data_IF_646736198555
#
_entry.id   IF_646736198555
#
_cell.length_a   1.000
_cell.length_b   1.000
_cell.length_c   1.000
_cell.angle_alpha   90.00
_cell.angle_beta   90.00
_cell.angle_gamma   90.00
#
_symmetry.space_group_name_H-M   'P 1'
#
loop_
_entity.id
_entity.type
_entity.pdbx_description
1 polymer ?
#
# COMPACT_ATOMS: atom_id res chain seq x y z
N UNK A 1 -8.12 -10.98 -28.39
CA UNK A 1 -6.32 -11.01 -27.67
C UNK A 1 -6.56 -11.27 -26.35
N UNK A 2 -6.59 -12.08 -25.49
CA UNK A 2 -6.28 -11.67 -24.42
C UNK A 2 -4.73 -11.04 -23.67
N UNK A 3 -4.91 -9.49 -23.16
CA UNK A 3 -3.85 -9.34 -22.47
C UNK A 3 -3.36 -10.01 -21.72
N UNK A 4 -2.07 -10.56 -22.27
CA UNK A 4 -1.10 -11.61 -21.02
C UNK A 4 -0.79 -10.42 -19.98
N UNK A 5 -1.09 -10.25 -18.75
CA UNK A 5 -0.83 -9.70 -18.07
C UNK A 5 0.49 -10.46 -17.54
N UNK A 6 1.74 -9.60 -17.56
CA UNK A 6 3.09 -10.00 -17.41
C UNK A 6 2.79 -10.50 -15.82
N UNK A 7 2.71 -11.42 -15.05
CA UNK A 7 2.32 -11.92 -14.05
C UNK A 7 3.81 -11.67 -13.22
N UNK A 8 5.04 -11.46 -13.80
CA UNK A 8 6.28 -11.44 -12.94
C UNK A 8 6.16 -10.32 -12.72
N UNK A 9 6.18 -9.90 -11.05
CA UNK A 9 6.48 -8.96 -10.58
C UNK A 9 8.14 -9.03 -10.62
N UNK A 10 8.50 -8.14 -11.19
CA UNK A 10 10.45 -8.24 -11.04
C UNK A 10 10.60 -7.28 -9.80
N UNK A 11 11.96 -8.08 -9.02
CA UNK A 11 12.20 -7.61 -7.99
C UNK A 11 12.87 -5.95 -7.79
N UNK A 12 12.72 -5.12 -6.92
CA UNK A 12 12.89 -3.42 -7.60
C UNK A 12 14.06 -3.93 -7.78
N UNK A 13 15.29 -4.11 -7.33
CA UNK A 13 16.44 -4.19 -6.82
C UNK A 13 17.01 -4.49 -8.47
N UNK A 14 16.29 -5.76 -9.38
CA UNK A 14 16.68 -6.23 -10.38
C UNK A 14 17.06 -5.53 -11.97
N UNK A 15 16.87 -4.32 -11.86
CA UNK A 15 17.18 -3.55 -13.14
C UNK A 15 17.25 -2.51 -12.48
N UNK A 16 18.64 -2.01 -13.01
CA UNK A 16 19.39 -0.45 -12.65
C UNK A 16 17.65 0.54 -13.09
N UNK A 17 18.03 1.03 -11.66
CA UNK A 17 16.54 1.99 -11.47
C UNK A 17 17.24 3.05 -12.89
N UNK A 18 16.45 3.38 -13.64
CA UNK A 18 16.48 4.32 -15.30
C UNK A 18 16.95 5.81 -14.09
N UNK A 19 18.20 6.41 -14.54
CA UNK A 19 18.63 7.72 -13.77
C UNK A 19 17.37 8.43 -14.27
N UNK A 20 16.23 8.56 -14.35
CA UNK A 20 15.17 9.23 -14.78
C UNK A 20 14.39 8.92 -13.75
N UNK A 21 14.33 7.76 -13.61
CA UNK A 21 13.51 7.55 -12.16
C UNK A 21 14.19 7.37 -10.89
N UNK A 22 15.16 7.37 -10.60
CA UNK A 22 15.90 7.76 -9.59
C UNK A 22 15.76 9.28 -9.36
N UNK A 23 15.56 10.61 -10.34
CA UNK A 23 15.52 11.77 -10.27
C UNK A 23 14.26 12.46 -10.04
N UNK A 24 13.42 11.77 -9.64
CA UNK A 24 11.87 11.41 -9.54
C UNK A 24 11.70 11.32 -7.83
N UNK A 25 12.45 10.18 -7.81
CA UNK A 25 12.52 9.87 -5.87
C UNK A 25 13.59 11.19 -5.51
N UNK A 26 14.29 11.53 -5.46
CA UNK A 26 15.14 12.65 -5.24
C UNK A 26 14.53 14.42 -5.28
N UNK A 27 13.64 13.91 -6.16
CA UNK A 27 12.76 15.85 -6.34
C UNK A 27 12.14 15.52 -5.18
N UNK A 28 11.22 14.72 -4.60
CA UNK A 28 10.18 14.69 -3.69
C UNK A 28 10.35 13.45 -2.53
N UNK A 29 12.01 13.50 -1.70
CA UNK A 29 12.03 13.04 -0.41
C UNK A 29 10.97 13.37 0.81
N UNK A 30 9.72 13.90 1.03
CA UNK A 30 8.89 13.76 1.71
C UNK A 30 7.53 12.95 1.36
N UNK A 31 7.43 12.53 0.04
CA UNK A 31 6.60 11.95 -0.51
C UNK A 31 6.96 9.92 -0.58
N UNK A 32 8.27 10.15 -0.48
CA UNK A 32 9.05 8.55 0.19
C UNK A 32 10.60 8.38 0.97
N UNK A 33 9.58 8.84 2.30
CA UNK A 33 10.48 8.79 3.24
C UNK A 33 10.81 7.26 3.31
N UNK A 34 12.18 6.93 4.17
CA UNK A 34 13.00 5.77 4.62
C UNK A 34 11.63 5.21 5.66
N UNK A 35 11.40 6.20 6.22
CA UNK A 35 10.21 5.17 7.21
C UNK A 35 8.37 6.18 6.79
N UNK A 36 7.55 5.22 6.67
CA UNK A 36 5.88 5.50 6.67
C UNK A 36 5.93 6.38 7.79
N UNK A 37 5.62 7.64 7.60
CA UNK A 37 4.60 7.92 9.01
C UNK A 37 3.34 7.74 9.43
N UNK A 38 3.21 7.11 10.62
CA UNK A 38 2.27 5.99 11.37
C UNK A 38 0.78 6.06 11.14
N UNK A 39 0.25 7.96 11.23
CA UNK A 39 -0.86 8.03 10.73
C UNK A 39 -1.47 8.84 9.46
N UNK A 40 -2.18 8.73 8.62
CA UNK A 40 -2.43 9.29 7.89
C UNK A 40 -2.26 10.92 8.00
N UNK A 41 -1.73 11.55 6.84
CA UNK A 41 -1.53 13.10 7.11
C UNK A 41 -2.91 13.54 7.05
N UNK A 42 -3.33 15.01 7.56
CA UNK A 42 -4.44 15.26 7.83
C UNK A 42 -5.26 15.46 6.67
N UNK A 43 -5.93 14.77 6.03
CA UNK A 43 -6.82 15.18 4.75
C UNK A 43 -8.06 16.41 4.66
N UNK A 44 -8.23 17.46 3.90
CA UNK A 44 -9.10 18.27 3.89
C UNK A 44 -10.58 18.20 3.88
N UNK A 45 -10.49 16.70 3.34
CA UNK A 45 -12.17 16.02 2.98
C UNK A 45 -12.03 14.79 3.86
N UNK A 46 -13.27 14.31 4.44
CA UNK A 46 -13.33 12.95 5.37
C UNK A 46 -13.44 11.59 4.62
N UNK A 47 -12.94 10.77 4.65
CA UNK A 47 -12.76 10.17 4.10
C UNK A 47 -14.56 8.80 4.45
N UNK A 48 -14.76 9.08 3.40
CA UNK A 48 -16.16 8.14 3.81
C UNK A 48 -16.06 6.65 2.53
N UNK A 49 -16.62 6.05 3.06
CA UNK A 49 -16.53 4.10 3.35
C UNK A 49 -18.29 4.07 2.09
N UNK A 50 -18.71 4.05 1.16
CA UNK A 50 -19.57 3.72 0.52
C UNK A 50 -20.23 2.39 0.83
N UNK A 51 -20.97 1.61 0.94
CA UNK A 51 -21.50 0.10 1.07
C UNK A 51 -22.73 0.06 -0.77
N UNK A 52 -22.42 -0.91 -0.75
CA UNK A 52 -23.50 -1.41 -2.03
C UNK A 52 -24.82 -1.18 -1.29
N UNK A 53 -25.70 -1.07 -1.83
CA UNK A 53 -27.33 -0.96 -0.99
C UNK A 53 -27.17 -2.68 -0.96
N UNK A 54 -27.76 -3.00 0.71
CA UNK A 54 -28.02 -4.37 1.12
C UNK A 54 -26.60 -5.19 1.81
N UNK A 55 -25.50 -4.30 1.62
CA UNK A 55 -24.32 -5.20 2.09
C UNK A 55 -24.78 -4.50 3.56
N UNK A 56 -24.09 -5.92 4.61
CA UNK A 56 -24.38 -5.92 5.87
C UNK A 56 -23.28 -6.35 6.77
N UNK A 57 -22.86 -5.86 7.81
CA UNK A 57 -21.70 -6.04 7.94
C UNK A 57 -21.28 -7.27 8.30
N UNK A 58 -20.04 -7.33 8.65
CA UNK A 58 -19.05 -8.75 8.28
C UNK A 58 -18.51 -8.71 9.99
N UNK A 59 -19.08 -9.68 10.55
CA UNK A 59 -18.05 -10.16 11.81
C UNK A 59 -17.38 -11.69 11.92
N UNK A 60 -15.58 -11.75 12.03
CA UNK A 60 -15.27 -12.59 12.01
C UNK A 60 -14.42 -12.89 13.14
N UNK A 61 -14.41 -14.05 13.60
CA UNK A 61 -13.18 -14.48 15.22
C UNK A 61 -11.86 -13.62 14.53
N UNK A 62 -11.38 -13.39 15.21
CA UNK A 62 -9.40 -13.41 14.60
C UNK A 62 -9.18 -14.32 14.57
N UNK A 63 -8.24 -14.90 13.49
CA UNK A 63 -7.30 -15.32 13.92
C UNK A 63 -6.41 -15.88 15.34
N UNK A 64 -5.36 -17.05 15.30
CA UNK A 64 -5.29 -17.10 16.78
C UNK A 64 -3.80 -16.99 16.23
N UNK A 65 -3.42 -15.99 17.23
CA UNK A 65 -1.49 -15.27 17.16
C UNK A 65 -1.24 -16.21 18.51
N UNK A 66 0.23 -15.89 18.09
CA UNK A 66 1.48 -16.98 19.18
C UNK A 66 1.58 -15.79 20.37
N UNK A 67 1.77 -16.04 21.42
CA UNK A 67 1.33 -15.14 22.50
C UNK A 67 2.76 -14.14 22.24
N UNK A 68 3.71 -13.85 21.79
CA UNK A 68 4.84 -13.09 21.38
C UNK A 68 4.26 -11.52 20.40
N UNK A 69 3.24 -12.13 19.44
CA UNK A 69 2.59 -11.67 19.06
C UNK A 69 1.45 -10.90 19.10
N UNK A 70 1.01 -10.99 20.63
CA UNK A 70 -0.08 -10.22 21.36
C UNK A 70 0.41 -9.72 22.19
N UNK A 71 2.25 -9.30 22.43
CA UNK A 71 2.59 -8.44 23.54
C UNK A 71 3.13 -7.10 22.77
#
# INVERSE_FOLDING_TARGET
>A
LPLQFDDKIRPINALPLDMGEFDIILEFPDVFPDELPGIPPVRKDEFNIELIPGAEPISKAPYRMAPVELK
#
